data_IF_824288590463
#
_entry.id   IF_824288590463
#
_cell.length_a   1.000
_cell.length_b   1.000
_cell.length_c   1.000
_cell.angle_alpha   90.00
_cell.angle_beta   90.00
_cell.angle_gamma   90.00
#
_symmetry.space_group_name_H-M   'P 1'
#
loop_
_entity.id
_entity.type
_entity.pdbx_description
1 polymer ?
#
# COMPACT_ATOMS: atom_id res chain seq x y z
N UNK A 1 5.23 26.00 -86.14
CA UNK A 1 5.93 25.50 -86.07
C UNK A 1 6.62 25.88 -84.58
N UNK A 2 7.59 24.49 -83.89
CA UNK A 2 8.29 24.34 -83.34
C UNK A 2 8.12 24.69 -81.39
N UNK A 3 7.91 24.32 -80.38
CA UNK A 3 7.89 23.57 -79.11
C UNK A 3 9.04 25.17 -78.46
N UNK A 4 9.05 25.23 -77.26
CA UNK A 4 10.05 25.17 -76.41
C UNK A 4 9.49 25.85 -74.94
N UNK A 5 9.32 24.84 -73.63
CA UNK A 5 9.64 24.79 -72.53
C UNK A 5 9.08 25.46 -71.26
N UNK A 6 8.04 25.43 -70.33
CA UNK A 6 8.52 24.60 -69.49
C UNK A 6 9.40 25.61 -68.07
N UNK A 7 8.38 25.45 -67.05
CA UNK A 7 8.14 25.59 -65.59
C UNK A 7 9.58 25.86 -65.05
N UNK A 8 9.17 27.30 -64.51
CA UNK A 8 9.89 27.42 -62.90
C UNK A 8 9.55 27.96 -61.92
N UNK A 9 8.15 28.04 -60.86
CA UNK A 9 8.44 27.69 -59.66
C UNK A 9 8.95 28.76 -58.95
N UNK A 10 7.55 29.05 -58.48
CA UNK A 10 6.61 30.06 -57.78
C UNK A 10 6.51 29.27 -56.37
N UNK A 11 7.40 29.78 -55.43
CA UNK A 11 7.47 29.25 -54.11
C UNK A 11 6.32 29.77 -53.19
N UNK A 12 5.33 28.97 -53.12
CA UNK A 12 4.27 29.21 -52.05
C UNK A 12 4.72 28.05 -50.86
N UNK A 13 5.44 29.37 -50.09
CA UNK A 13 5.74 28.55 -48.91
C UNK A 13 4.01 28.96 -47.56
N UNK A 14 3.78 27.64 -48.11
CA UNK A 14 2.26 27.45 -46.78
C UNK A 14 2.86 27.19 -45.58
N UNK A 15 3.00 28.32 -44.99
CA UNK A 15 3.00 27.76 -43.23
C UNK A 15 2.01 26.97 -42.85
N UNK A 16 2.19 26.11 -43.15
CA UNK A 16 1.73 24.81 -42.40
C UNK A 16 1.78 25.24 -40.30
N UNK A 17 0.36 25.38 -40.00
CA UNK A 17 0.53 25.37 -38.41
C UNK A 17 1.05 24.49 -37.98
N UNK A 18 2.18 24.39 -37.21
CA UNK A 18 2.83 23.33 -35.67
C UNK A 18 1.24 22.93 -34.93
N UNK A 19 0.63 22.32 -35.33
CA UNK A 19 0.13 21.81 -34.11
C UNK A 19 1.18 21.14 -32.81
N UNK A 20 1.34 22.51 -32.28
CA UNK A 20 2.34 21.83 -30.81
C UNK A 20 0.84 21.20 -30.47
N UNK A 21 1.09 20.01 -30.51
CA UNK A 21 0.68 19.14 -29.44
C UNK A 21 1.03 19.38 -27.84
N UNK A 22 0.14 20.61 -27.27
CA UNK A 22 0.25 20.77 -26.12
C UNK A 22 -0.19 19.22 -25.43
N UNK A 23 0.84 19.21 -24.92
CA UNK A 23 0.85 18.05 -23.47
C UNK A 23 -0.44 18.49 -22.93
N UNK A 24 -1.07 17.61 -22.55
CA UNK A 24 -2.18 17.67 -21.43
C UNK A 24 -1.38 17.46 -20.51
N UNK A 25 -1.15 18.43 -19.75
CA UNK A 25 -1.00 19.12 -18.60
C UNK A 25 -1.99 18.56 -17.79
N UNK A 26 -1.74 17.10 -17.48
CA UNK A 26 -2.50 16.14 -16.61
C UNK A 26 -3.10 17.63 -15.37
N UNK A 27 -4.37 17.65 -15.39
CA UNK A 27 -5.13 18.84 -14.51
C UNK A 27 -4.98 17.86 -13.35
N UNK A 28 -4.11 18.22 -12.86
CA UNK A 28 -4.24 18.61 -11.05
C UNK A 28 -4.11 16.81 -10.55
N UNK A 29 -3.28 16.16 -10.64
CA UNK A 29 -2.72 14.91 -9.66
C UNK A 29 -2.60 15.80 -8.77
N UNK A 30 -3.74 15.62 -7.46
CA UNK A 30 -3.30 16.21 -6.16
C UNK A 30 -2.12 15.24 -5.83
N UNK A 31 -1.77 16.71 -5.27
CA UNK A 31 0.26 15.66 -4.94
C UNK A 31 -0.30 14.98 -3.18
N UNK A 32 -1.47 15.00 -2.84
CA UNK A 32 -1.97 14.41 -1.44
C UNK A 32 -2.73 13.12 -1.57
N UNK A 33 -3.47 12.39 -2.65
CA UNK A 33 -3.98 11.59 -2.82
C UNK A 33 -2.91 10.29 -2.40
N UNK A 34 -3.51 9.27 -1.14
CA UNK A 34 -2.91 8.21 -1.16
C UNK A 34 -2.54 7.08 -1.88
N UNK A 35 -1.44 6.54 -1.84
CA UNK A 35 -0.71 5.92 -2.87
C UNK A 35 -1.85 4.25 -2.99
N UNK A 36 -2.67 3.69 -3.95
CA UNK A 36 -3.18 2.61 -3.89
C UNK A 36 -2.25 1.23 -4.31
N UNK A 37 -2.26 0.48 -4.18
CA UNK A 37 -1.36 -0.68 -4.34
C UNK A 37 -2.46 -1.78 -4.92
N UNK A 38 -1.89 -2.90 -6.17
CA UNK A 38 -3.11 -3.27 -6.44
C UNK A 38 -2.44 -4.87 -6.63
N UNK A 39 -2.75 -5.63 -5.93
CA UNK A 39 -2.66 -7.00 -5.32
C UNK A 39 -2.71 -8.28 -6.58
N UNK A 40 -3.55 -8.95 -6.67
CA UNK A 40 -4.02 -10.29 -6.97
C UNK A 40 -5.39 -10.02 -7.29
N UNK A 41 -6.11 -9.64 -6.78
CA UNK A 41 -7.96 -9.43 -6.63
C UNK A 41 -8.01 -8.38 -5.54
N UNK A 42 -7.20 -8.35 -4.50
CA UNK A 42 -7.45 -6.57 -3.69
C UNK A 42 -6.76 -5.63 -4.08
N UNK A 43 -7.24 -4.18 -3.74
CA UNK A 43 -6.29 -3.35 -3.61
C UNK A 43 -6.32 -2.83 -2.07
N UNK A 44 -5.28 -1.77 -2.00
CA UNK A 44 -5.08 -1.36 -0.70
C UNK A 44 -4.83 0.19 -0.63
N UNK A 45 -5.58 0.72 -0.16
CA UNK A 45 -4.95 2.37 0.19
C UNK A 45 -4.03 2.04 0.98
N UNK A 46 -2.74 2.42 1.16
CA UNK A 46 -1.93 2.80 2.06
C UNK A 46 -1.81 4.24 2.41
N UNK A 47 -0.72 4.13 3.80
CA UNK A 47 -0.50 5.69 4.56
C UNK A 47 0.50 6.66 3.71
N UNK A 48 0.80 6.65 2.40
CA UNK A 48 1.84 6.94 1.88
C UNK A 48 1.59 7.78 0.59
N UNK A 49 1.98 9.03 0.87
CA UNK A 49 1.37 9.51 -0.68
C UNK A 49 1.96 9.19 -2.02
N UNK A 50 1.34 9.28 -3.20
CA UNK A 50 1.73 8.67 -4.24
C UNK A 50 2.99 9.67 -5.00
N UNK A 51 2.78 10.79 -4.46
CA UNK A 51 4.12 11.54 -4.71
C UNK A 51 5.10 11.15 -4.10
N UNK A 52 5.23 10.71 -2.87
CA UNK A 52 6.19 10.53 -2.23
C UNK A 52 7.16 8.92 -2.02
N UNK A 53 6.24 8.03 -2.69
CA UNK A 53 6.45 6.65 -3.13
C UNK A 53 6.15 5.77 -4.55
N UNK A 54 7.03 4.80 -4.62
CA UNK A 54 7.06 3.97 -6.06
C UNK A 54 6.70 2.67 -5.44
N UNK A 55 5.86 1.70 -6.24
CA UNK A 55 5.92 0.23 -5.64
C UNK A 55 6.71 -0.39 -6.44
N UNK A 56 7.38 -1.52 -6.33
CA UNK A 56 8.02 -2.51 -7.18
C UNK A 56 7.27 -3.88 -6.52
N UNK A 57 6.61 -4.46 -7.66
CA UNK A 57 5.87 -5.41 -7.75
C UNK A 57 6.48 -6.46 -8.22
N UNK A 58 6.39 -8.20 -7.62
CA UNK A 58 7.02 -9.28 -8.06
C UNK A 58 6.48 -10.28 -7.29
N UNK A 59 6.57 -11.44 -7.82
CA UNK A 59 6.13 -12.98 -7.43
C UNK A 59 6.79 -14.26 -6.95
N UNK A 60 6.24 -14.40 -6.20
CA UNK A 60 7.08 -15.37 -5.47
C UNK A 60 6.18 -16.73 -4.94
N UNK A 61 6.38 -17.37 -6.21
CA UNK A 61 5.15 -18.90 -6.14
C UNK A 61 3.93 -17.90 -6.42
N UNK A 62 3.07 -18.63 -5.45
CA UNK A 62 1.61 -18.55 -5.35
C UNK A 62 1.47 -16.90 -4.65
N UNK A 63 2.90 -16.57 -4.14
CA UNK A 63 2.52 -14.75 -3.30
C UNK A 63 2.80 -13.93 -4.58
N UNK A 64 2.05 -12.73 -4.57
CA UNK A 64 1.95 -11.32 -5.06
C UNK A 64 2.04 -10.53 -4.20
N UNK A 65 3.62 -9.60 -4.20
CA UNK A 65 3.92 -8.60 -3.44
C UNK A 65 4.02 -7.30 -4.02
N UNK A 66 4.15 -6.45 -2.91
CA UNK A 66 3.73 -5.16 -3.57
C UNK A 66 4.78 -3.99 -2.21
N UNK A 67 6.12 -4.05 -2.80
CA UNK A 67 7.17 -3.19 -1.85
C UNK A 67 6.91 -1.65 -2.46
N UNK A 68 6.59 -1.06 -1.10
CA UNK A 68 6.37 0.61 -0.83
C UNK A 68 7.81 0.92 -0.76
N UNK A 69 8.36 1.51 -1.60
CA UNK A 69 9.86 2.38 -1.57
C UNK A 69 9.43 4.16 -1.36
N UNK A 70 10.04 4.41 -0.37
CA UNK A 70 10.10 5.69 -0.60
C UNK A 70 11.32 6.58 -1.25
N UNK A 71 11.05 7.85 -2.04
CA UNK A 71 11.65 8.13 -3.40
C UNK A 71 12.68 8.63 -2.70
N UNK A 72 12.85 9.34 -1.75
CA UNK A 72 13.68 10.32 -1.35
C UNK A 72 14.78 9.20 -0.93
N UNK A 73 14.59 8.15 -0.05
CA UNK A 73 15.76 7.55 0.10
C UNK A 73 16.21 6.44 -0.49
N UNK A 74 15.29 5.93 -1.16
CA UNK A 74 15.30 4.90 -1.78
C UNK A 74 15.17 3.53 -0.94
N UNK A 75 14.31 3.63 0.15
CA UNK A 75 14.15 2.20 1.30
C UNK A 75 12.76 1.89 1.37
N UNK A 76 12.58 0.51 1.29
CA UNK A 76 11.64 -0.43 0.84
C UNK A 76 10.95 -0.11 2.81
N UNK A 77 9.93 0.67 2.43
CA UNK A 77 9.59 1.96 3.88
C UNK A 77 7.96 0.70 4.25
N UNK A 78 7.42 -0.26 3.77
CA UNK A 78 6.19 -1.13 3.73
C UNK A 78 6.09 -2.41 2.66
N UNK A 79 5.69 -3.21 3.02
CA UNK A 79 5.21 -4.44 2.04
C UNK A 79 3.92 -4.96 2.65
N UNK A 80 3.30 -5.54 1.22
CA UNK A 80 1.79 -5.89 1.25
C UNK A 80 2.30 -7.34 0.53
N UNK A 81 1.04 -8.21 0.64
CA UNK A 81 0.88 -9.31 -0.61
C UNK A 81 -0.38 -10.49 0.04
N UNK A 82 -0.51 -10.80 -1.25
CA UNK A 82 -1.79 -11.43 -1.23
C UNK A 82 -1.18 -12.63 -2.14
N UNK A 83 -1.98 -14.08 -1.02
CA UNK A 83 -1.62 -15.46 -1.56
C UNK A 83 -2.82 -16.05 -1.59
N UNK A 84 -3.15 -16.36 -2.80
CA UNK A 84 -4.74 -16.89 -2.85
C UNK A 84 -4.57 -18.78 -2.63
N UNK A 85 -5.42 -19.65 -2.74
CA UNK A 85 -5.11 -20.57 -2.41
C UNK A 85 -5.23 -21.25 -3.42
N UNK A 86 -5.45 -20.39 -4.85
CA UNK A 86 -5.75 -21.15 -6.10
C UNK A 86 -4.38 -20.52 -6.54
N UNK A 87 -3.94 -21.03 -8.34
CA UNK A 87 -3.02 -20.18 -8.67
C UNK A 87 -3.57 -18.68 -9.34
N UNK A 88 -2.16 -18.24 -8.85
CA UNK A 88 -2.22 -16.70 -9.21
C UNK A 88 -3.16 -16.58 -10.92
N UNK A 89 -2.99 -17.20 -11.80
CA UNK A 89 -2.97 -16.86 -13.09
C UNK A 89 -3.97 -17.74 -13.47
N UNK A 90 -5.13 -18.18 -12.99
CA UNK A 90 -6.37 -18.66 -13.19
C UNK A 90 -6.91 -17.34 -12.41
N UNK A 91 -6.81 -16.65 -11.60
CA UNK A 91 -7.29 -15.14 -11.02
C UNK A 91 -6.71 -13.95 -12.40
N UNK A 92 -6.05 -14.09 -12.98
CA UNK A 92 -5.72 -13.21 -14.03
C UNK A 92 -6.00 -12.92 -15.21
N UNK A 93 -6.28 -14.49 -15.35
CA UNK A 93 -6.69 -14.43 -17.21
C UNK A 93 -8.19 -14.15 -16.95
N UNK A 94 -8.32 -13.11 -17.91
CA UNK A 94 -9.38 -12.43 -18.12
C UNK A 94 -10.62 -13.39 -18.44
N UNK A 95 -10.01 -14.36 -19.49
CA UNK A 95 -11.15 -15.46 -20.73
C UNK A 95 -12.01 -15.83 -19.97
N UNK A 96 -12.34 -15.85 -18.50
CA UNK A 96 -13.35 -16.69 -17.76
C UNK A 96 -14.57 -15.97 -17.90
N UNK A 97 -15.85 -16.55 -18.44
CA UNK A 97 -16.49 -16.36 -18.78
C UNK A 97 -17.71 -15.76 -18.05
N UNK A 98 -18.02 -16.03 -16.95
CA UNK A 98 -18.76 -16.05 -15.30
C UNK A 98 -18.31 -16.18 -14.27
N UNK A 99 -18.86 -16.08 -12.97
CA UNK A 99 -18.20 -15.76 -11.77
C UNK A 99 -18.06 -17.49 -11.58
N UNK A 100 -16.75 -17.72 -11.66
CA UNK A 100 -16.08 -18.76 -11.63
C UNK A 100 -15.29 -19.48 -10.50
N UNK A 101 -14.64 -18.70 -10.02
CA UNK A 101 -13.90 -18.57 -8.55
C UNK A 101 -14.57 -18.42 -7.44
N UNK A 102 -14.99 -19.16 -6.49
CA UNK A 102 -14.97 -18.94 -5.14
C UNK A 102 -13.40 -19.29 -4.37
N UNK A 103 -13.13 -18.73 -3.77
CA UNK A 103 -11.69 -19.56 -3.44
C UNK A 103 -10.92 -18.66 -2.04
N UNK A 104 -10.25 -18.84 -1.34
CA UNK A 104 -9.25 -18.47 -0.19
C UNK A 104 -8.23 -17.18 -0.35
N UNK A 105 -8.05 -16.32 0.09
CA UNK A 105 -6.74 -15.38 -0.36
C UNK A 105 -6.30 -14.67 1.05
N UNK A 106 -5.04 -14.93 1.38
CA UNK A 106 -4.45 -14.40 2.54
C UNK A 106 -4.03 -12.95 2.07
N UNK A 107 -4.59 -11.90 2.97
CA UNK A 107 -3.65 -10.53 2.79
C UNK A 107 -2.85 -10.24 4.01
N UNK A 108 -1.18 -10.14 3.90
CA UNK A 108 -0.38 -9.81 4.89
C UNK A 108 0.21 -8.50 4.17
N UNK A 109 -0.11 -7.39 5.37
CA UNK A 109 0.21 -6.01 4.63
C UNK A 109 0.89 -5.64 6.71
N UNK A 110 1.96 -4.73 5.96
CA UNK A 110 2.51 -3.51 7.28
C UNK A 110 1.09 -2.50 7.48
N UNK A 111 1.62 -2.07 8.54
CA UNK A 111 0.64 -0.38 8.90
C UNK A 111 1.52 -0.13 10.20
N UNK A 112 1.87 1.46 9.72
CA UNK A 112 2.45 2.42 10.71
C UNK A 112 1.34 2.25 11.90
N UNK A 113 1.63 2.48 13.23
CA UNK A 113 1.11 2.97 14.04
C UNK A 113 1.18 3.95 14.79
N UNK A 114 2.09 4.93 14.18
CA UNK A 114 2.72 6.09 14.87
C UNK A 114 3.33 6.90 13.87
N UNK A 115 2.17 8.32 13.37
CA UNK A 115 2.13 9.35 12.57
C UNK A 115 4.09 9.40 12.99
N UNK A 116 4.55 10.04 12.12
CA UNK A 116 5.39 10.50 11.65
C UNK A 116 6.98 10.15 11.77
N UNK A 117 6.50 8.42 11.81
CA UNK A 117 7.37 7.59 12.37
C UNK A 117 7.43 5.97 11.46
N UNK A 118 8.18 5.86 10.88
CA UNK A 118 8.07 4.08 9.95
C UNK A 118 8.70 2.95 10.71
N UNK A 119 9.48 3.45 11.99
CA UNK A 119 9.59 2.58 12.91
C UNK A 119 8.53 1.22 13.93
N UNK A 120 7.45 2.30 14.28
CA UNK A 120 6.35 1.73 15.01
C UNK A 120 5.38 1.05 14.07
N UNK A 121 5.38 -0.30 13.73
CA UNK A 121 4.58 -1.39 12.59
C UNK A 121 3.82 -2.22 13.35
N UNK A 122 3.09 -2.42 13.18
CA UNK A 122 2.26 -3.83 12.89
C UNK A 122 2.22 -4.62 11.36
N UNK A 123 2.83 -5.91 11.94
CA UNK A 123 2.45 -6.86 10.74
C UNK A 123 0.93 -7.10 10.53
N UNK A 124 -0.07 -6.79 9.76
CA UNK A 124 -1.28 -7.16 9.47
C UNK A 124 -1.79 -8.50 8.81
N UNK A 125 -2.29 -9.87 9.44
CA UNK A 125 -2.30 -11.25 8.15
C UNK A 125 -4.46 -11.21 8.24
N UNK A 126 -4.67 -11.04 7.26
CA UNK A 126 -6.01 -11.55 7.17
C UNK A 126 -6.63 -12.42 6.33
N UNK A 127 -7.55 -13.59 6.04
CA UNK A 127 -7.51 -14.69 5.27
C UNK A 127 -9.57 -13.94 5.01
N UNK A 128 -9.70 -14.22 3.70
CA UNK A 128 -11.00 -13.85 3.13
C UNK A 128 -11.73 -14.85 1.95
N UNK A 129 -12.82 -15.62 2.03
CA UNK A 129 -13.27 -15.68 0.60
C UNK A 129 -13.54 -14.84 -0.41
N UNK A 130 -13.03 -14.83 -1.47
CA UNK A 130 -13.37 -14.29 -2.45
C UNK A 130 -14.60 -14.87 -3.86
N UNK A 131 -15.73 -13.99 -3.96
CA UNK A 131 -16.21 -14.95 -5.28
C UNK A 131 -15.78 -13.63 -6.08
N UNK A 132 -15.68 -13.83 -7.43
CA UNK A 132 -14.93 -13.19 -8.48
C UNK A 132 -16.16 -13.76 -10.28
N UNK A 133 -16.61 -12.73 -10.81
CA UNK A 133 -16.60 -13.22 -12.18
C UNK A 133 -15.76 -11.83 -12.97
N UNK A 134 -16.36 -12.09 -14.72
CA UNK A 134 -15.96 -11.71 -15.44
C UNK A 134 -15.52 -10.14 -15.14
N UNK A 135 -16.51 -9.43 -14.23
CA UNK A 135 -16.11 -7.77 -14.29
C UNK A 135 -16.71 -7.75 -12.67
N UNK A 136 -16.82 -8.38 -11.76
CA UNK A 136 -17.12 -8.18 -10.53
C UNK A 136 -16.78 -8.97 -9.53
N UNK A 137 -16.40 -8.44 -8.41
CA UNK A 137 -15.37 -9.37 -7.77
C UNK A 137 -16.53 -9.07 -5.98
N UNK A 138 -16.41 -9.63 -5.07
CA UNK A 138 -17.11 -9.11 -3.79
C UNK A 138 -16.05 -10.32 -2.50
N UNK A 139 -16.27 -10.22 -1.90
CA UNK A 139 -16.06 -10.62 -0.29
C UNK A 139 -16.76 -11.25 0.50
N UNK A 140 -16.65 -12.62 0.41
CA UNK A 140 -18.09 -12.95 0.91
C UNK A 140 -17.69 -13.11 2.86
N UNK A 141 -16.74 -13.35 2.99
CA UNK A 141 -16.40 -13.84 4.52
C UNK A 141 -15.09 -13.05 4.67
N UNK A 142 -14.88 -13.22 6.07
CA UNK A 142 -13.04 -13.10 6.58
C UNK A 142 -13.12 -14.10 7.80
N UNK A 143 -12.26 -14.62 7.47
CA UNK A 143 -12.76 -16.06 8.49
C UNK A 143 -11.42 -15.73 9.85
N UNK A 144 -10.14 -15.33 9.51
CA UNK A 144 -9.22 -14.79 10.77
C UNK A 144 -8.12 -13.65 10.28
N UNK A 145 -8.23 -12.99 11.59
CA UNK A 145 -7.38 -11.73 11.86
C UNK A 145 -6.19 -11.73 12.67
N UNK A 146 -5.13 -11.32 12.34
CA UNK A 146 -4.08 -11.01 13.46
C UNK A 146 -3.48 -9.85 13.21
N UNK A 147 -2.66 -9.05 14.21
CA UNK A 147 -1.74 -8.57 14.18
C UNK A 147 -0.15 -8.45 15.26
N UNK A 148 0.91 -8.24 14.58
CA UNK A 148 2.43 -8.62 15.45
C UNK A 148 3.23 -7.38 15.33
N UNK A 149 4.05 -7.43 16.09
CA UNK A 149 4.84 -6.18 16.09
C UNK A 149 5.94 -6.29 14.51
N UNK A 150 5.85 -5.52 13.70
CA UNK A 150 6.26 -5.55 12.72
C UNK A 150 7.78 -5.56 12.42
N UNK A 151 8.59 -5.10 13.53
CA UNK A 151 10.10 -4.72 14.15
C UNK A 151 10.43 -4.98 15.42
N UNK A 152 10.40 -6.11 15.89
CA UNK A 152 10.66 -6.82 16.33
C UNK A 152 12.10 -6.76 17.50
N UNK A 153 12.32 -5.34 18.14
CA UNK A 153 13.56 -5.11 18.63
C UNK A 153 13.87 -4.00 19.64
N UNK A 154 13.16 -2.57 19.55
CA UNK A 154 12.97 -1.61 19.90
C UNK A 154 11.79 -1.59 20.61
N UNK A 155 10.53 -2.67 20.52
CA UNK A 155 9.11 -2.15 20.80
C UNK A 155 8.49 -3.88 20.81
N UNK A 156 7.07 -3.20 21.58
CA UNK A 156 6.36 -4.61 21.66
C UNK A 156 5.38 -4.44 21.76
N UNK A 157 4.02 -5.03 21.16
CA UNK A 157 2.83 -4.50 21.38
C UNK A 157 2.06 -5.47 22.85
N UNK A 158 1.26 -4.75 23.39
CA UNK A 158 1.17 -5.27 24.31
C UNK A 158 -0.83 -5.18 24.09
N UNK A 159 -1.99 -6.16 24.91
CA UNK A 159 -3.17 -5.65 25.07
C UNK A 159 -3.70 -5.32 23.71
N UNK A 160 -2.79 -6.18 22.57
CA UNK A 160 -3.33 -5.92 21.29
C UNK A 160 -4.24 -6.90 20.54
N UNK A 161 -5.41 -6.31 20.04
CA UNK A 161 -6.79 -6.83 19.39
C UNK A 161 -6.41 -6.46 18.25
N UNK A 162 -6.96 -7.50 16.84
CA UNK A 162 -7.19 -7.55 15.87
C UNK A 162 -8.74 -7.61 15.85
N UNK A 163 -10.08 -7.02 15.32
CA UNK A 163 -11.15 -7.70 14.71
C UNK A 163 -11.71 -6.92 13.09
N UNK A 164 -12.72 -7.55 12.45
CA UNK A 164 -13.39 -7.05 11.74
C UNK A 164 -14.35 -6.29 12.09
N UNK A 165 -13.84 -5.20 11.41
CA UNK A 165 -15.00 -3.58 11.42
C UNK A 165 -15.98 -3.20 10.51
N UNK A 166 -15.89 -4.58 9.64
CA UNK A 166 -16.99 -4.59 9.03
C UNK A 166 -18.32 -4.94 9.16
N UNK A 167 -19.57 -4.31 8.70
CA UNK A 167 -20.75 -4.89 9.98
C UNK A 167 -21.72 -5.93 8.63
N UNK A 168 -21.48 -6.55 7.18
CA UNK A 168 -21.88 -7.21 6.53
C UNK A 168 -21.06 -7.86 5.71
N UNK A 169 -21.38 -8.86 5.46
CA UNK A 169 -21.11 -9.62 4.03
C UNK A 169 -22.32 -10.01 2.76
N UNK A 170 -22.31 -10.07 1.49
CA UNK A 170 -20.57 -9.43 1.25
C UNK A 170 -20.91 -8.42 0.74
N UNK A 171 -19.26 -8.02 0.76
CA UNK A 171 -18.82 -6.35 0.88
C UNK A 171 -18.05 -6.22 -0.53
N UNK A 172 -17.58 -4.94 -0.89
CA UNK A 172 -16.72 -5.01 -2.28
C UNK A 172 -15.35 -4.04 -0.89
N UNK A 173 -15.42 -3.53 0.13
CA UNK A 173 -15.03 -3.12 1.36
C UNK A 173 -14.55 -3.54 2.80
N UNK A 174 -13.65 -4.57 2.96
CA UNK A 174 -13.40 -4.82 4.21
C UNK A 174 -12.48 -3.89 4.83
N UNK A 175 -12.92 -3.42 6.29
CA UNK A 175 -12.39 -2.62 7.45
C UNK A 175 -11.40 -3.86 8.63
N UNK A 176 -10.23 -3.43 8.70
CA UNK A 176 -10.03 -4.70 9.89
C UNK A 176 -9.45 -3.53 11.00
N UNK A 177 -9.77 -3.45 12.18
CA UNK A 177 -9.44 -2.30 13.35
C UNK A 177 -8.37 -3.17 13.72
N UNK A 178 -7.29 -2.37 14.15
CA UNK A 178 -6.03 -3.08 15.21
C UNK A 178 -6.06 -1.88 16.26
N UNK A 179 -5.86 -2.21 17.64
CA UNK A 179 -5.74 -1.43 18.50
C UNK A 179 -4.70 -2.26 19.44
N UNK A 180 -3.85 -1.39 20.52
CA UNK A 180 -3.31 -1.66 21.43
C UNK A 180 -2.58 -0.77 21.97
N UNK A 181 -1.26 -1.28 22.62
CA UNK A 181 -0.19 -0.47 23.10
C UNK A 181 0.95 -0.78 22.61
N UNK A 182 1.98 0.52 21.87
CA UNK A 182 3.58 0.30 21.94
C UNK A 182 3.86 0.45 23.52
N UNK A 183 5.02 -0.69 23.68
CA UNK A 183 5.61 -0.11 25.09
C UNK A 183 7.47 -0.41 24.65
N UNK A 184 8.19 0.34 24.93
CA UNK A 184 9.62 0.49 24.85
C UNK A 184 10.21 0.43 26.17
N UNK A 185 10.77 -0.18 26.24
CA UNK A 185 11.56 -0.56 27.95
C UNK A 185 13.23 -0.63 27.48
N UNK A 186 14.21 0.10 27.69
CA UNK A 186 15.33 0.19 27.41
C UNK A 186 16.41 0.61 28.36
N UNK A 187 17.88 0.33 28.38
CA UNK A 187 18.39 0.76 28.55
C UNK A 187 19.12 1.20 27.06
N UNK A 188 19.94 2.50 27.34
CA UNK A 188 20.72 3.48 26.39
C UNK A 188 21.32 2.62 25.63
N UNK A 189 21.51 1.43 25.27
CA UNK A 189 22.27 0.72 24.46
C UNK A 189 21.30 0.46 22.82
N UNK A 190 22.69 1.14 21.96
CA UNK A 190 22.64 2.03 20.55
C UNK A 190 22.14 0.66 19.65
N UNK A 191 21.12 1.00 18.88
CA UNK A 191 20.69 0.10 17.82
C UNK A 191 19.32 -0.51 16.68
N UNK A 192 18.32 0.32 17.64
CA UNK A 192 17.04 0.08 17.10
C UNK A 192 16.23 0.80 16.61
N UNK A 193 17.06 2.22 16.59
CA UNK A 193 16.03 3.39 16.15
C UNK A 193 15.65 4.10 17.16
N UNK A 194 14.95 3.11 17.69
CA UNK A 194 13.45 3.64 18.95
C UNK A 194 14.56 4.21 20.13
N UNK A 195 14.89 5.48 20.62
CA UNK A 195 15.19 5.70 21.81
C UNK A 195 14.24 7.11 22.29
N UNK A 196 14.85 7.57 23.97
CA UNK A 196 13.93 8.59 24.61
C UNK A 196 13.20 9.94 23.89
N UNK A 197 14.14 10.52 23.04
CA UNK A 197 14.09 11.84 22.82
C UNK A 197 13.29 11.40 21.52
N UNK A 198 13.63 10.73 20.54
CA UNK A 198 12.61 10.09 19.39
C UNK A 198 10.96 9.91 20.32
N UNK A 199 11.12 9.00 21.18
CA UNK A 199 9.52 8.75 22.03
C UNK A 199 8.92 9.94 22.57
N UNK A 200 9.15 10.74 22.99
CA UNK A 200 9.22 11.72 23.59
C UNK A 200 8.31 12.86 22.12
N UNK A 201 9.44 12.73 21.35
CA UNK A 201 8.66 13.74 20.48
C UNK A 201 7.56 13.37 19.85
N UNK A 202 7.60 11.89 19.70
CA UNK A 202 6.21 11.30 18.99
C UNK A 202 4.63 11.18 19.96
N UNK A 203 5.32 11.83 21.10
CA UNK A 203 4.25 12.22 22.72
C UNK A 203 3.90 10.43 23.17
N UNK A 204 5.17 9.99 23.34
CA UNK A 204 5.17 8.54 24.16
C UNK A 204 4.72 9.41 25.77
N UNK A 205 3.63 8.15 26.51
CA UNK A 205 3.76 8.24 27.92
C UNK A 205 5.38 7.79 28.90
N UNK A 206 6.20 8.43 29.16
CA UNK A 206 7.16 8.51 29.15
C UNK A 206 7.59 8.18 30.73
N UNK A 207 8.36 7.44 31.28
CA UNK A 207 9.08 7.50 32.86
C UNK A 207 10.96 6.85 32.59
N UNK A 208 11.50 7.72 33.19
CA UNK A 208 12.91 7.61 33.43
C UNK A 208 13.70 8.87 32.69
N UNK A 209 14.58 8.34 32.34
CA UNK A 209 15.57 9.52 31.78
C UNK A 209 16.25 9.37 30.68
N UNK A 210 16.57 10.29 29.13
CA UNK A 210 17.53 9.78 28.44
C UNK A 210 19.00 9.25 28.61
N UNK A 211 19.45 9.93 29.82
CA UNK A 211 20.29 9.06 30.50
C UNK A 211 20.83 8.15 30.94
N UNK A 212 19.39 7.51 31.72
CA UNK A 212 19.16 6.07 32.47
C UNK A 212 18.50 4.96 31.59
N UNK A 213 18.00 4.12 32.01
CA UNK A 213 16.97 3.37 31.83
C UNK A 213 15.38 4.25 32.11
N UNK A 214 14.65 3.85 30.99
CA UNK A 214 13.59 4.19 30.39
C UNK A 214 12.36 3.43 29.49
N UNK A 215 11.17 3.83 30.25
CA UNK A 215 10.23 2.80 29.71
C UNK A 215 9.25 4.41 28.76
N UNK A 216 8.67 3.81 28.05
CA UNK A 216 7.89 4.55 26.77
C UNK A 216 6.39 2.99 26.91
N UNK A 217 5.39 4.42 26.83
CA UNK A 217 4.40 3.88 26.13
C UNK A 217 3.77 4.83 25.64
N UNK A 218 2.31 4.17 24.21
CA UNK A 218 1.25 4.66 23.58
C UNK A 218 0.88 3.75 22.95
N UNK A 219 -0.58 4.23 22.98
CA UNK A 219 -2.19 3.14 22.48
C UNK A 219 -1.70 3.45 21.10
N UNK A 220 -2.31 2.72 20.23
CA UNK A 220 -2.40 2.89 18.83
C UNK A 220 -4.42 2.27 18.78
N UNK A 221 -4.85 3.16 17.77
CA UNK A 221 -5.85 2.45 17.34
C UNK A 221 -5.85 3.19 15.69
N UNK A 222 -5.78 2.06 14.79
CA UNK A 222 -6.52 2.43 13.55
C UNK A 222 -6.87 1.30 12.59
N UNK A 223 -7.31 1.86 11.09
CA UNK A 223 -7.78 0.79 10.42
C UNK A 223 -6.64 0.50 9.19
N UNK A 224 -7.12 -0.39 9.08
CA UNK A 224 -6.40 -0.88 7.24
C UNK A 224 -8.26 -1.39 6.56
N UNK A 225 -7.94 -1.09 5.40
CA UNK A 225 -9.32 -0.77 4.35
C UNK A 225 -8.39 -1.11 2.93
N UNK A 226 -9.42 -2.36 2.70
CA UNK A 226 -8.90 -3.49 1.53
C UNK A 226 -10.41 -3.14 0.67
N UNK A 227 -9.71 -3.23 -0.63
CA UNK A 227 -10.67 -3.18 -1.69
C UNK A 227 -10.48 -4.55 -2.24
N UNK A 228 -12.09 -5.14 -3.32
CA UNK A 228 -11.98 -6.21 -4.02
C UNK A 228 -12.01 -5.06 -5.90
N UNK A 229 -10.81 -5.64 -6.69
CA UNK A 229 -10.83 -5.37 -7.79
C UNK A 229 -12.04 -5.79 -8.68
#
# INVERSE_FOLDING_TARGET
MKKIFAILLACFTTFAPINVLAEENEVGKNNNDMLKIQLVSLEVTTEFLDSQAFVNYRQEGNKYIAEIVDKYSGEIVASYSETPDIPIENIRNKNVKSAISTYDTTLDGEKNLVSGSNLFKAYVSARVTITAGQSWRQIDKAWDEKHTAGSSGGYYLTGNSTYIGTSSFPTTSLKIDINGVIESNQSNTVGTGVNFNLCQTLGFNMSGSASSNWYARKTYNTSIYINVM
#
